data_IF_791994857096
#
_entry.id   IF_791994857096
#
_cell.length_a   1.000
_cell.length_b   1.000
_cell.length_c   1.000
_cell.angle_alpha   90.00
_cell.angle_beta   90.00
_cell.angle_gamma   90.00
#
_symmetry.space_group_name_H-M   'P 1'
#
loop_
_entity.id
_entity.type
_entity.pdbx_description
1 polymer ?
#
# COMPACT_ATOMS: atom_id res chain seq x y z
N UNK A 1 -16.79 8.67 -13.22
CA UNK A 1 -16.27 9.71 -12.82
C UNK A 1 -14.84 9.89 -13.32
N UNK A 2 -14.59 11.16 -13.78
CA UNK A 2 -13.39 11.24 -14.81
C UNK A 2 -12.04 11.11 -13.86
N UNK A 3 -11.08 9.60 -14.24
CA UNK A 3 -10.17 9.68 -13.28
C UNK A 3 -9.13 10.66 -13.12
N UNK A 4 -9.33 12.04 -14.06
CA UNK A 4 -8.77 13.01 -13.88
C UNK A 4 -9.05 13.57 -12.97
N UNK A 5 -10.54 13.91 -12.85
CA UNK A 5 -11.21 14.85 -11.93
C UNK A 5 -11.26 14.62 -10.29
N UNK A 6 -10.48 12.76 -10.30
CA UNK A 6 -10.50 12.27 -9.29
C UNK A 6 -9.45 12.17 -8.38
N UNK A 7 -8.13 12.25 -9.63
CA UNK A 7 -6.81 13.07 -8.73
C UNK A 7 -6.63 14.65 -8.92
N UNK A 8 -7.54 15.53 -9.48
CA UNK A 8 -7.23 16.50 -8.97
C UNK A 8 -7.84 17.01 -7.46
N UNK A 9 -9.33 16.08 -7.30
CA UNK A 9 -9.74 16.36 -6.07
C UNK A 9 -8.94 15.40 -4.66
N UNK A 10 -7.86 14.63 -5.01
CA UNK A 10 -7.14 13.92 -3.75
C UNK A 10 -6.21 15.00 -3.84
N UNK A 11 -5.47 15.35 -5.25
CA UNK A 11 -4.51 16.89 -4.78
C UNK A 11 -5.03 18.18 -3.84
N UNK A 12 -6.30 18.35 -4.36
CA UNK A 12 -6.56 19.37 -3.59
C UNK A 12 -7.18 19.43 -2.00
N UNK A 13 -7.45 17.54 -1.80
CA UNK A 13 -7.68 17.55 -0.40
C UNK A 13 -6.09 16.79 0.73
N UNK A 14 -5.47 16.87 -0.38
CA UNK A 14 -3.77 16.56 0.01
C UNK A 14 -3.14 17.94 0.74
N UNK A 15 -3.69 19.02 -0.48
CA UNK A 15 -3.24 20.38 0.12
C UNK A 15 -3.81 21.08 1.12
N UNK A 16 -5.14 20.23 1.59
CA UNK A 16 -5.82 21.06 2.68
C UNK A 16 -5.66 20.18 4.04
N UNK A 17 -5.07 19.06 3.91
CA UNK A 17 -4.02 18.43 5.06
C UNK A 17 -2.42 19.28 5.57
N UNK A 18 -2.40 19.99 4.44
CA UNK A 18 -0.88 20.43 4.62
C UNK A 18 -1.61 21.54 5.52
N UNK A 19 -2.71 22.83 5.12
CA UNK A 19 -2.82 23.47 5.56
C UNK A 19 -3.60 23.53 7.19
N UNK A 20 -4.00 22.46 7.74
CA UNK A 20 -4.83 21.74 8.81
C UNK A 20 -3.54 21.98 9.86
N UNK A 21 -3.21 22.33 10.71
CA UNK A 21 -2.26 23.01 12.29
C UNK A 21 -3.02 21.79 12.79
N UNK A 22 -1.65 20.73 13.19
CA UNK A 22 -1.71 20.02 14.14
C UNK A 22 -2.85 20.36 15.40
N UNK A 23 -3.81 19.92 16.24
CA UNK A 23 -4.54 20.52 16.98
C UNK A 23 -3.80 19.70 18.31
N UNK A 24 -3.03 20.44 18.59
CA UNK A 24 -2.25 20.77 20.51
C UNK A 24 -3.33 20.17 21.12
N UNK A 25 -4.34 20.63 21.11
CA UNK A 25 -4.87 20.79 22.49
C UNK A 25 -5.23 19.25 23.02
N UNK A 26 -5.58 18.71 21.75
CA UNK A 26 -6.70 17.45 21.67
C UNK A 26 -5.64 16.52 22.60
N UNK A 27 -4.49 16.15 21.41
CA UNK A 27 -3.49 15.06 21.94
C UNK A 27 -1.75 15.82 22.18
N UNK A 28 -2.21 16.84 23.77
CA UNK A 28 -1.44 17.38 24.34
C UNK A 28 -0.79 16.01 25.19
N UNK A 29 -1.64 15.10 25.83
CA UNK A 29 -0.90 14.32 26.50
C UNK A 29 0.16 13.12 26.44
N UNK A 30 -0.44 12.68 24.76
CA UNK A 30 0.12 11.87 24.05
C UNK A 30 1.53 12.89 23.89
N UNK A 31 1.38 13.61 23.28
CA UNK A 31 2.40 14.84 22.55
C UNK A 31 3.75 14.80 23.66
N UNK A 32 3.03 15.33 24.95
CA UNK A 32 3.93 15.60 25.82
C UNK A 32 4.69 14.15 26.13
N UNK A 33 4.36 13.41 25.97
CA UNK A 33 4.88 11.89 26.65
C UNK A 33 5.84 11.26 25.45
N UNK A 34 5.65 12.01 24.40
CA UNK A 34 6.13 11.05 22.75
C UNK A 34 7.53 11.45 22.58
N UNK A 35 7.06 13.25 22.82
CA UNK A 35 8.69 14.14 22.58
C UNK A 35 8.96 14.56 23.85
N UNK A 36 8.93 13.70 24.79
CA UNK A 36 9.52 13.34 25.85
C UNK A 36 9.98 14.99 26.60
N UNK A 37 8.69 15.88 26.91
CA UNK A 37 8.37 17.51 26.87
C UNK A 37 8.49 17.27 28.42
N UNK A 38 8.75 18.62 29.29
CA UNK A 38 8.86 18.26 30.48
C UNK A 38 7.40 17.88 31.23
N UNK A 39 7.16 16.71 31.55
CA UNK A 39 6.19 15.86 32.27
C UNK A 39 5.40 16.58 33.72
N UNK A 40 6.74 17.31 33.94
CA UNK A 40 6.36 18.03 35.41
C UNK A 40 5.27 19.19 35.14
N UNK A 41 5.29 19.77 33.89
CA UNK A 41 4.23 21.17 33.60
C UNK A 41 2.90 19.90 33.31
N UNK A 42 2.95 19.32 32.58
CA UNK A 42 1.85 18.48 32.51
C UNK A 42 0.99 17.48 33.89
N UNK A 43 1.93 16.99 34.37
CA UNK A 43 1.25 17.04 35.88
C UNK A 43 0.85 18.20 36.69
N UNK A 44 1.74 19.37 36.43
CA UNK A 44 1.35 20.63 37.35
C UNK A 44 -0.70 20.82 36.53
N UNK A 45 -0.30 21.33 35.47
CA UNK A 45 -1.59 21.30 35.05
C UNK A 45 -3.24 20.30 34.94
N UNK A 46 -2.69 19.12 35.20
CA UNK A 46 -3.44 18.59 35.90
C UNK A 46 -4.00 18.40 37.31
N UNK A 47 -3.42 18.81 38.13
CA UNK A 47 -3.20 18.92 39.44
C UNK A 47 -4.35 20.18 39.67
N UNK A 48 -4.14 21.49 38.96
CA UNK A 48 -4.58 22.45 38.90
C UNK A 48 -6.30 22.16 38.10
N UNK A 49 -6.10 21.26 36.88
CA UNK A 49 -7.77 20.97 36.65
C UNK A 49 -8.43 20.09 37.54
N UNK A 50 -8.01 19.33 38.01
CA UNK A 50 -8.49 18.23 38.91
C UNK A 50 -9.01 19.55 40.78
N UNK A 51 -8.06 20.84 40.66
CA UNK A 51 -8.19 21.42 41.94
C UNK A 51 -9.52 22.67 41.45
N UNK A 52 -9.51 22.58 40.33
CA UNK A 52 -11.00 24.05 39.68
C UNK A 52 -12.16 23.41 40.29
N UNK A 53 -12.55 22.06 40.12
CA UNK A 53 -14.19 21.43 40.52
C UNK A 53 -14.05 22.23 41.98
N UNK A 54 -13.25 22.00 42.67
CA UNK A 54 -12.89 21.62 44.37
C UNK A 54 -13.73 23.46 44.56
N UNK A 55 -12.68 23.91 43.74
CA UNK A 55 -12.84 25.45 44.09
C UNK A 55 -14.10 26.07 43.68
N UNK A 56 -14.56 25.46 42.46
CA UNK A 56 -16.12 26.31 42.05
C UNK A 56 -16.99 25.47 43.09
N UNK A 57 -16.76 23.78 43.68
CA UNK A 57 -17.91 23.89 44.76
C UNK A 57 -17.66 24.44 45.55
N UNK A 58 -16.73 25.05 46.41
CA UNK A 58 -17.05 25.89 47.29
C UNK A 58 -17.62 27.54 47.26
N UNK A 59 -17.04 27.72 46.14
CA UNK A 59 -17.80 29.22 45.41
C UNK A 59 -19.51 28.81 45.65
N UNK A 60 -20.22 27.61 45.21
CA UNK A 60 -21.36 27.42 44.98
C UNK A 60 -22.10 27.21 46.30
N UNK A 61 -21.15 26.34 47.29
CA UNK A 61 -21.58 26.52 48.95
C UNK A 61 -21.71 28.04 49.81
N UNK A 62 -20.39 28.97 49.12
CA UNK A 62 -20.28 30.03 50.07
C UNK A 62 -20.95 31.37 49.06
N UNK A 63 -21.74 31.31 48.47
CA UNK A 63 -22.48 32.21 47.89
C UNK A 63 -23.75 32.27 48.31
N UNK A 64 -24.19 31.61 49.19
CA UNK A 64 -25.20 31.71 50.05
C UNK A 64 -25.70 32.38 51.38
N UNK A 65 -23.99 32.30 51.82
CA UNK A 65 -23.19 32.44 53.02
C UNK A 65 -23.03 33.59 53.21
N UNK A 66 -23.65 34.14 55.24
CA UNK A 66 -23.07 35.90 54.83
C UNK A 66 -21.95 36.30 54.94
N UNK A 67 -20.90 35.54 54.75
CA UNK A 67 -19.41 35.75 54.73
C UNK A 67 -18.72 36.32 53.39
N UNK A 68 -19.14 37.28 52.87
CA UNK A 68 -18.47 37.92 51.52
C UNK A 68 -16.91 37.88 51.49
N UNK A 69 -16.44 37.79 52.51
CA UNK A 69 -14.69 37.76 52.58
C UNK A 69 -14.21 36.43 51.74
N UNK A 70 -14.57 35.14 52.37
CA UNK A 70 -14.23 34.18 51.92
C UNK A 70 -14.83 33.64 50.42
N UNK A 71 -15.66 34.05 49.93
CA UNK A 71 -16.54 34.05 48.77
C UNK A 71 -16.05 34.55 47.83
N UNK A 72 -14.89 36.10 47.79
CA UNK A 72 -14.16 36.71 47.07
C UNK A 72 -13.04 36.58 46.94
N UNK A 73 -12.36 35.50 48.72
CA UNK A 73 -10.67 35.18 48.31
C UNK A 73 -11.06 33.71 47.27
N UNK A 74 -11.80 32.57 47.51
CA UNK A 74 -12.08 31.94 46.45
C UNK A 74 -12.34 32.21 44.85
N UNK A 75 -12.99 33.46 44.58
CA UNK A 75 -13.29 33.94 43.63
C UNK A 75 -12.05 34.01 42.79
N UNK A 76 -11.22 34.80 43.55
CA UNK A 76 -9.87 35.75 43.30
C UNK A 76 -8.69 34.15 42.69
N UNK A 77 -8.75 32.69 43.85
CA UNK A 77 -8.16 31.92 43.33
C UNK A 77 -8.33 31.29 42.66
N UNK A 78 -9.97 31.31 42.04
CA UNK A 78 -10.52 30.66 40.55
C UNK A 78 -9.35 31.28 39.54
N UNK A 79 -9.94 32.44 39.70
CA UNK A 79 -8.95 33.36 38.34
C UNK A 79 -7.75 32.96 38.44
N UNK A 80 -6.34 32.78 39.44
CA UNK A 80 -5.57 32.46 39.61
C UNK A 80 -4.92 31.51 39.18
N UNK A 81 -6.09 30.48 39.42
CA UNK A 81 -5.86 29.25 39.06
C UNK A 81 -6.36 28.93 37.24
N UNK A 82 -7.19 29.61 36.65
CA UNK A 82 -7.49 29.75 35.23
C UNK A 82 -6.31 30.09 34.52
N UNK A 83 -5.65 31.01 35.03
CA UNK A 83 -4.73 32.35 34.35
C UNK A 83 -3.42 31.21 34.80
N UNK A 84 -3.30 30.85 35.72
CA UNK A 84 -2.12 29.74 35.64
C UNK A 84 -2.28 28.92 34.96
N UNK A 85 -3.08 27.93 34.77
CA UNK A 85 -3.81 26.75 33.36
C UNK A 85 -3.68 27.25 32.33
N UNK A 86 -3.30 28.66 31.89
CA UNK A 86 -3.72 29.10 30.77
C UNK A 86 -2.31 29.04 30.42
N UNK A 87 -1.73 29.49 31.20
CA UNK A 87 -0.32 29.69 30.86
C UNK A 87 1.06 28.81 30.82
N UNK A 88 0.51 27.86 31.60
CA UNK A 88 1.32 26.12 31.67
C UNK A 88 0.68 25.76 30.56
N UNK A 89 -0.92 25.88 29.80
CA UNK A 89 -1.25 25.37 28.11
C UNK A 89 -0.26 25.68 27.57
N UNK A 90 -0.14 26.87 27.43
CA UNK A 90 0.82 28.66 26.67
C UNK A 90 2.09 27.06 26.47
N UNK A 91 2.66 27.60 27.55
CA UNK A 91 4.25 26.86 27.60
C UNK A 91 4.21 25.24 27.15
N UNK A 92 3.25 24.44 27.12
CA UNK A 92 3.69 22.89 26.93
C UNK A 92 3.61 23.31 25.41
N UNK A 93 2.61 24.01 24.72
CA UNK A 93 2.53 23.90 23.61
C UNK A 93 3.50 24.64 22.86
N UNK A 94 4.35 25.85 23.28
CA UNK A 94 5.85 26.14 23.09
C UNK A 94 6.43 25.35 23.00
N UNK A 95 6.79 24.53 23.76
CA UNK A 95 7.55 23.40 24.05
C UNK A 95 7.42 21.97 23.06
N UNK A 96 6.32 21.63 23.19
CA UNK A 96 5.79 20.46 22.22
C UNK A 96 6.25 20.97 20.90
N UNK A 97 5.72 22.18 20.31
CA UNK A 97 6.09 22.97 18.91
C UNK A 97 7.46 23.12 18.59
N UNK A 98 8.64 23.51 19.63
CA UNK A 98 9.98 23.42 19.41
C UNK A 98 10.81 21.97 20.00
N UNK A 99 9.94 21.50 20.17
CA UNK A 99 10.27 19.60 19.92
C UNK A 99 10.99 19.34 18.99
N UNK A 100 12.43 19.03 19.08
CA UNK A 100 13.25 18.52 17.72
C UNK A 100 12.08 17.17 17.08
N UNK A 101 11.55 16.28 17.92
CA UNK A 101 10.43 15.38 17.03
C UNK A 101 9.49 15.89 16.43
N UNK A 102 8.69 16.87 16.95
CA UNK A 102 7.68 17.89 16.16
C UNK A 102 8.55 18.14 14.87
N UNK A 103 9.40 18.95 14.80
CA UNK A 103 10.08 19.82 14.39
C UNK A 103 10.51 18.46 12.91
N UNK A 104 11.03 17.72 13.44
CA UNK A 104 11.73 16.51 12.32
C UNK A 104 10.50 15.49 11.75
N UNK A 105 9.31 15.54 12.38
CA UNK A 105 7.90 14.89 11.72
C UNK A 105 7.53 15.96 10.84
N UNK A 106 7.33 17.07 10.82
CA UNK A 106 6.78 18.38 9.74
C UNK A 106 7.56 17.82 8.60
N UNK A 107 8.94 17.99 9.10
CA UNK A 107 9.47 17.97 8.30
C UNK A 107 9.31 16.97 7.89
N UNK A 108 9.48 15.53 7.76
CA UNK A 108 9.73 14.26 6.90
C UNK A 108 7.86 14.43 6.45
N UNK A 109 6.84 14.83 7.28
CA UNK A 109 5.73 14.90 6.57
C UNK A 109 5.83 15.98 5.23
N UNK A 110 5.98 17.08 5.93
CA UNK A 110 6.14 17.90 4.51
C UNK A 110 7.15 17.11 3.24
N UNK A 111 8.36 16.68 2.71
CA UNK A 111 8.74 16.12 2.13
C UNK A 111 7.94 14.95 1.31
N UNK A 112 7.16 14.23 2.42
CA UNK A 112 6.24 13.01 1.80
C UNK A 112 4.98 13.52 1.21
N UNK A 113 4.42 14.53 1.31
CA UNK A 113 3.40 15.52 0.66
C UNK A 113 3.92 15.68 -0.14
N UNK A 114 5.01 16.50 -0.30
CA UNK A 114 5.75 17.04 -1.88
C UNK A 114 6.06 16.26 -2.70
N UNK A 115 6.17 15.03 -1.90
CA UNK A 115 6.64 13.80 -3.21
C UNK A 115 5.32 13.23 -3.78
N UNK A 116 4.45 13.57 -2.75
CA UNK A 116 2.88 12.93 -3.67
C UNK A 116 2.17 14.03 -4.37
N UNK A 117 2.25 15.37 -3.98
CA UNK A 117 1.70 16.39 -4.95
C UNK A 117 2.52 16.17 -6.66
N UNK A 118 3.41 15.90 -6.41
CA UNK A 118 4.39 15.60 -7.51
C UNK A 118 3.77 14.49 -8.52
N UNK A 119 3.74 13.29 -7.39
CA UNK A 119 3.06 12.26 -8.16
C UNK A 119 2.02 12.39 -8.86
N UNK A 120 0.87 13.21 -7.74
CA UNK A 120 -0.28 13.27 -8.65
C UNK A 120 -0.40 14.13 -9.71
N UNK A 121 0.61 15.42 -9.35
CA UNK A 121 0.69 16.38 -10.71
C UNK A 121 0.90 15.59 -11.71
N UNK A 122 1.83 15.22 -11.89
CA UNK A 122 2.97 13.98 -12.89
C UNK A 122 1.49 13.19 -13.63
N UNK A 123 0.99 12.15 -12.63
CA UNK A 123 -0.11 11.57 -12.94
C UNK A 123 -1.08 12.08 -13.43
N UNK A 124 -2.00 13.41 -13.32
CA UNK A 124 -2.92 14.44 -13.60
C UNK A 124 -2.15 15.25 -15.39
N UNK A 125 -1.22 15.58 -15.08
CA UNK A 125 -0.28 15.78 -16.44
C UNK A 125 -0.19 14.84 -17.45
N UNK A 126 -0.10 13.40 -17.18
CA UNK A 126 0.63 12.46 -18.28
C UNK A 126 -0.97 12.05 -19.06
N UNK A 127 -1.72 11.79 -17.96
CA UNK A 127 -3.19 11.62 -18.64
C UNK A 127 -3.87 12.88 -19.08
N UNK A 128 -3.82 14.35 -18.87
CA UNK A 128 -4.01 15.32 -19.63
C UNK A 128 -3.42 15.36 -20.92
N UNK A 129 -2.14 14.37 -20.93
CA UNK A 129 -1.04 14.79 -22.22
C UNK A 129 -1.14 13.46 -23.38
N UNK A 130 -0.93 12.81 -22.47
CA UNK A 130 -1.19 11.19 -23.10
C UNK A 130 -2.64 11.08 -24.21
N UNK A 131 -3.67 12.30 -23.59
CA UNK A 131 -5.21 12.22 -24.46
C UNK A 131 -5.82 11.04 -23.76
N UNK A 132 -6.88 11.60 -22.63
CA UNK A 132 -7.97 10.98 -22.61
C UNK A 132 -8.86 10.95 -23.61
N UNK A 133 -8.04 10.91 -24.79
CA UNK A 133 -9.08 10.41 -26.17
C UNK A 133 -8.66 9.28 -26.75
N UNK A 134 -7.09 8.51 -25.99
CA UNK A 134 -6.81 7.51 -26.82
C UNK A 134 -6.62 6.52 -26.12
N UNK A 135 -7.41 6.32 -24.61
CA UNK A 135 -7.24 5.75 -23.21
C UNK A 135 -8.74 5.58 -23.59
N UNK A 136 -9.24 4.24 -24.02
CA UNK A 136 -10.91 4.10 -24.11
C UNK A 136 -11.49 3.63 -22.80
N UNK A 137 -12.24 4.91 -22.48
CA UNK A 137 -12.67 5.04 -21.27
C UNK A 137 -13.49 3.26 -20.90
N UNK A 138 -13.61 2.97 -19.70
CA UNK A 138 -14.15 1.13 -19.91
C UNK A 138 -15.59 1.10 -20.70
N UNK A 139 -16.35 2.31 -20.50
CA UNK A 139 -17.38 2.48 -21.11
C UNK A 139 -17.85 2.37 -22.75
N UNK A 140 -16.40 2.97 -23.43
CA UNK A 140 -16.35 3.21 -25.02
C UNK A 140 -15.66 1.61 -25.33
N UNK A 141 -14.89 1.28 -24.32
CA UNK A 141 -14.59 -0.78 -25.01
C UNK A 141 -15.54 -1.57 -24.86
N UNK A 142 -16.68 -1.29 -23.93
CA UNK A 142 -17.37 -2.31 -23.46
C UNK A 142 -18.33 -1.72 -24.86
N UNK A 143 -18.86 -0.34 -25.30
CA UNK A 143 -19.75 -0.05 -25.88
C UNK A 143 -18.85 -0.25 -27.83
N UNK A 144 -17.62 -0.81 -28.18
CA UNK A 144 -16.83 -1.28 -29.05
C UNK A 144 -17.01 -2.98 -29.22
N UNK A 145 -17.19 -3.28 -28.00
CA UNK A 145 -17.13 -5.20 -27.54
C UNK A 145 -18.25 -5.50 -27.99
N UNK A 146 -18.99 -5.28 -27.14
CA UNK A 146 -20.64 -5.40 -27.18
C UNK A 146 -21.28 -5.68 -28.84
N UNK A 147 -21.64 -4.52 -29.49
CA UNK A 147 -21.56 -4.78 -31.01
C UNK A 147 -21.16 -6.09 -31.69
N UNK A 148 -19.57 -6.01 -31.43
CA UNK A 148 -18.97 -7.15 -32.22
C UNK A 148 -19.52 -8.27 -31.58
N UNK A 149 -19.50 -8.56 -30.28
CA UNK A 149 -20.18 -9.58 -29.81
C UNK A 149 -21.52 -10.31 -30.53
N UNK A 150 -22.65 -8.92 -30.19
CA UNK A 150 -24.00 -9.33 -31.01
C UNK A 150 -23.72 -9.73 -32.82
N UNK A 151 -22.44 -8.56 -33.11
CA UNK A 151 -22.76 -9.11 -34.68
C UNK A 151 -21.93 -10.78 -35.10
N UNK A 152 -21.13 -10.98 -34.04
CA UNK A 152 -20.26 -12.12 -34.08
C UNK A 152 -21.13 -13.60 -33.95
N UNK A 153 -22.47 -13.54 -32.96
CA UNK A 153 -23.16 -14.41 -32.47
C UNK A 153 -24.38 -14.08 -33.80
N UNK A 154 -24.94 -13.32 -33.99
CA UNK A 154 -25.68 -12.98 -35.74
C UNK A 154 -24.99 -13.80 -36.72
N UNK A 155 -23.83 -13.46 -36.78
CA UNK A 155 -23.06 -13.88 -38.07
C UNK A 155 -22.83 -15.61 -37.98
N UNK A 156 -22.75 -16.13 -36.49
CA UNK A 156 -22.60 -17.45 -36.35
C UNK A 156 -23.78 -17.80 -36.56
N UNK A 157 -24.81 -17.69 -35.94
CA UNK A 157 -26.21 -18.02 -36.06
C UNK A 157 -26.75 -18.00 -37.72
N UNK A 158 -26.68 -17.20 -38.49
CA UNK A 158 -26.77 -17.18 -39.79
C UNK A 158 -25.92 -18.36 -40.49
N UNK A 159 -24.79 -18.18 -40.33
CA UNK A 159 -23.81 -19.58 -40.47
C UNK A 159 -24.11 -21.06 -40.10
N UNK A 160 -25.18 -21.57 -39.21
CA UNK A 160 -25.55 -22.16 -38.83
C UNK A 160 -26.83 -22.64 -39.42
N UNK A 161 -27.78 -21.57 -40.02
CA UNK A 161 -29.17 -21.88 -40.61
C UNK A 161 -28.64 -22.31 -42.26
N UNK A 162 -27.51 -21.41 -42.56
CA UNK A 162 -26.77 -21.82 -44.20
C UNK A 162 -26.44 -23.18 -44.36
N UNK A 163 -25.65 -23.54 -43.13
CA UNK A 163 -25.31 -25.13 -43.05
C UNK A 163 -26.28 -25.95 -42.84
N UNK A 164 -27.12 -25.73 -42.47
CA UNK A 164 -28.42 -26.69 -42.28
C UNK A 164 -29.20 -26.57 -43.72
N UNK A 165 -29.41 -25.45 -44.21
CA UNK A 165 -30.00 -25.49 -46.06
C UNK A 165 -29.02 -25.88 -46.40
N UNK A 166 -27.59 -25.76 -46.55
CA UNK A 166 -27.09 -26.59 -47.32
C UNK A 166 -26.96 -28.12 -47.49
N UNK A 167 -27.29 -28.76 -46.03
CA UNK A 167 -27.20 -30.48 -45.65
C UNK A 167 -28.90 -30.07 -46.32
N UNK A 168 -29.53 -29.73 -46.23
CA UNK A 168 -30.91 -29.82 -46.80
C UNK A 168 -30.83 -30.10 -48.26
N UNK A 169 -30.15 -29.21 -49.01
CA UNK A 169 -30.23 -29.68 -50.08
C UNK A 169 -29.09 -30.47 -50.98
N UNK A 170 -27.95 -30.89 -49.94
CA UNK A 170 -27.39 -31.94 -50.48
C UNK A 170 -28.08 -33.08 -50.41
N UNK A 171 -29.20 -33.43 -48.95
CA UNK A 171 -29.62 -34.32 -48.88
C UNK A 171 -30.82 -35.15 -49.98
N UNK A 172 -31.39 -33.84 -50.29
CA UNK A 172 -32.21 -33.61 -51.46
C UNK A 172 -31.50 -33.92 -53.19
N UNK A 173 -30.62 -33.45 -52.95
CA UNK A 173 -29.78 -34.10 -54.57
C UNK A 173 -29.26 -35.45 -54.44
N UNK A 174 -28.87 -35.84 -52.91
CA UNK A 174 -28.42 -37.09 -53.29
C UNK A 174 -29.50 -38.00 -53.40
N UNK A 175 -31.47 -37.47 -52.66
CA UNK A 175 -32.09 -38.65 -53.03
C UNK A 175 -32.24 -38.15 -54.81
N UNK A 176 -32.63 -37.03 -55.13
CA UNK A 176 -32.90 -36.66 -56.43
C UNK A 176 -32.14 -37.46 -57.43
N UNK A 177 -30.47 -38.04 -57.12
CA UNK A 177 -29.79 -38.29 -58.11
C UNK A 177 -29.87 -39.90 -58.04
N UNK A 178 -30.28 -40.41 -56.91
CA UNK A 178 -30.66 -41.70 -56.67
C UNK A 178 -32.16 -42.30 -57.31
N UNK A 179 -32.79 -41.26 -57.14
CA UNK A 179 -34.36 -41.56 -57.93
C UNK A 179 -34.10 -41.34 -59.33
N UNK A 180 -33.64 -40.72 -60.32
CA UNK A 180 -33.01 -40.61 -61.31
C UNK A 180 -32.35 -41.36 -61.69
N UNK A 181 -31.17 -41.68 -60.94
CA UNK A 181 -30.58 -42.81 -61.58
C UNK A 181 -31.05 -44.42 -61.59
N UNK A 182 -32.27 -44.68 -60.62
CA UNK A 182 -33.14 -45.33 -61.13
C UNK A 182 -34.02 -45.87 -61.89
N UNK A 183 -34.62 -44.29 -62.55
CA UNK A 183 -35.64 -44.08 -63.32
C UNK A 183 -34.86 -44.69 -64.84
N UNK A 184 -33.43 -43.82 -64.93
CA UNK A 184 -32.93 -44.27 -66.15
C UNK A 184 -32.58 -45.26 -66.03
N UNK A 185 -32.29 -46.06 -65.22
CA UNK A 185 -31.96 -47.74 -65.24
C UNK A 185 -33.06 -48.28 -65.84
N UNK A 186 -34.28 -48.04 -64.99
CA UNK A 186 -35.44 -48.34 -65.71
C UNK A 186 -36.09 -48.19 -67.11
N UNK A 187 -35.73 -46.98 -67.71
CA UNK A 187 -35.85 -47.01 -68.97
C UNK A 187 -34.94 -47.38 -69.46
N UNK A 188 -33.69 -47.76 -69.44
CA UNK A 188 -32.85 -48.39 -70.05
C UNK A 188 -33.27 -49.82 -70.61
N UNK A 189 -33.71 -50.53 -69.41
CA UNK A 189 -34.55 -51.85 -69.36
C UNK A 189 -35.16 -51.78 -70.68
N UNK A 190 -36.02 -50.63 -70.09
CA UNK A 190 -37.84 -50.90 -71.77
C UNK A 190 -36.82 -50.51 -72.70
N UNK A 191 -36.35 -49.77 -73.14
CA UNK A 191 -35.89 -49.42 -74.38
C UNK A 191 -34.60 -50.26 -74.73
N UNK A 192 -34.51 -50.96 -74.02
CA UNK A 192 -33.20 -52.84 -74.22
C UNK A 192 -34.82 -53.56 -74.73
N UNK A 193 -35.81 -53.56 -74.02
CA UNK A 193 -37.06 -54.36 -74.36
C UNK A 193 -37.39 -54.54 -75.81
N UNK A 194 -38.10 -53.11 -76.04
CA UNK A 194 -38.51 -52.46 -76.94
C UNK A 194 -37.58 -52.23 -78.29
N UNK A 195 -36.23 -52.24 -78.48
CA UNK A 195 -35.67 -52.68 -79.27
C UNK A 195 -35.30 -53.77 -80.01
N UNK A 196 -35.63 -54.88 -78.91
CA UNK A 196 -35.26 -56.14 -79.50
C UNK A 196 -36.53 -56.54 -80.06
N UNK A 197 -38.01 -56.27 -79.35
CA UNK A 197 -39.04 -56.47 -80.16
C UNK A 197 -39.16 -55.27 -81.83
N UNK A 198 -39.05 -54.31 -81.71
CA UNK A 198 -38.65 -54.15 -82.97
C UNK A 198 -37.88 -54.50 -83.69
N UNK A 199 -36.60 -55.01 -83.74
CA UNK A 199 -35.94 -55.64 -84.39
C UNK A 199 -35.85 -57.13 -84.74
N UNK A 200 -37.01 -57.72 -84.15
CA UNK A 200 -37.56 -59.13 -84.45
C UNK A 200 -38.62 -58.80 -84.82
N UNK A 201 -39.11 -57.73 -85.42
CA UNK A 201 -40.51 -57.29 -86.68
C UNK A 201 -39.91 -56.63 -87.75
N UNK A 202 -38.98 -56.35 -87.63
CA UNK A 202 -38.71 -55.66 -89.05
C UNK A 202 -37.91 -56.80 -89.53
N UNK A 203 -37.23 -57.40 -89.12
CA UNK A 203 -36.36 -58.40 -89.72
C UNK A 203 -37.41 -60.01 -89.90
N UNK A 204 -38.53 -59.82 -89.66
CA UNK A 204 -39.90 -60.45 -90.13
C UNK A 204 -39.49 -61.92 -89.76
N UNK A 205 -38.58 -62.02 -88.34
CA UNK A 205 -38.04 -63.23 -87.41
C UNK A 205 -38.74 -63.34 -86.29
N UNK A 206 -40.03 -62.53 -86.66
CA UNK A 206 -40.83 -62.67 -85.00
C UNK A 206 -41.61 -64.00 -85.44
N UNK A 207 -40.51 -65.49 -84.96
CA UNK A 207 -40.91 -66.27 -84.83
C UNK A 207 -41.24 -66.81 -83.18
N UNK A 208 -42.36 -66.68 -82.93
CA UNK A 208 -42.38 -66.95 -81.24
C UNK A 208 -41.93 -67.88 -80.28
N UNK A 209 -40.62 -68.48 -80.55
CA UNK A 209 -40.11 -69.97 -80.10
C UNK A 209 -38.86 -69.94 -80.64
N UNK A 210 -38.34 -69.53 -81.58
CA UNK A 210 -37.37 -70.34 -81.93
C UNK A 210 -35.81 -69.30 -82.09
N UNK A 211 -36.12 -68.26 -82.58
CA UNK A 211 -35.17 -66.80 -82.49
C UNK A 211 -35.12 -66.41 -81.35
N UNK A 212 -35.44 -66.43 -79.97
CA UNK A 212 -35.45 -66.09 -78.45
C UNK A 212 -34.01 -66.55 -78.20
N UNK A 213 -33.59 -67.81 -78.53
CA UNK A 213 -32.22 -68.19 -77.75
C UNK A 213 -31.00 -67.30 -78.70
N UNK A 214 -31.34 -66.83 -79.46
CA UNK A 214 -29.78 -66.03 -80.41
C UNK A 214 -30.18 -64.67 -80.13
N UNK A 215 -31.30 -64.00 -79.69
CA UNK A 215 -31.20 -62.52 -79.63
C UNK A 215 -31.02 -62.58 -77.92
N UNK A 216 -31.44 -63.83 -77.17
CA UNK A 216 -31.00 -63.87 -75.71
C UNK A 216 -29.37 -63.89 -76.06
N UNK A 217 -28.73 -64.40 -76.59
CA UNK A 217 -27.39 -65.01 -76.89
C UNK A 217 -26.77 -63.74 -76.31
N UNK A 218 -27.10 -62.55 -77.92
CA UNK A 218 -26.69 -61.66 -78.22
C UNK A 218 -26.59 -60.13 -77.59
N UNK A 219 -28.02 -60.36 -76.67
CA UNK A 219 -28.09 -59.11 -75.76
C UNK A 219 -27.21 -59.69 -74.55
N UNK A 220 -27.24 -61.02 -74.30
CA UNK A 220 -26.44 -60.92 -72.89
C UNK A 220 -25.20 -60.50 -73.33
N UNK A 221 -24.15 -61.24 -74.26
CA UNK A 221 -23.03 -60.24 -74.78
C UNK A 221 -23.32 -59.34 -74.77
N UNK A 222 -23.59 -57.99 -75.21
CA UNK A 222 -24.02 -56.75 -75.26
C UNK A 222 -24.11 -56.36 -73.75
N UNK A 223 -24.87 -57.17 -73.00
CA UNK A 223 -24.95 -56.62 -71.38
C UNK A 223 -23.61 -57.14 -70.63
N UNK A 224 -23.18 -57.92 -71.07
CA UNK A 224 -21.31 -58.53 -70.44
C UNK A 224 -20.83 -57.55 -70.81
N UNK A 225 -20.73 -57.05 -72.24
CA UNK A 225 -19.60 -55.79 -72.43
C UNK A 225 -19.71 -54.39 -72.00
N UNK A 226 -20.81 -54.49 -71.98
CA UNK A 226 -21.59 -53.08 -71.24
C UNK A 226 -21.37 -53.00 -69.84
N UNK A 227 -21.47 -54.14 -69.01
CA UNK A 227 -21.24 -54.15 -67.83
C UNK A 227 -19.47 -54.40 -67.58
N UNK A 228 -18.81 -54.81 -68.13
CA UNK A 228 -17.73 -55.08 -67.96
C UNK A 228 -17.02 -53.35 -68.46
N UNK A 229 -17.42 -52.79 -69.22
CA UNK A 229 -16.86 -51.18 -69.02
C UNK A 229 -17.28 -50.13 -68.07
N UNK A 230 -18.68 -50.66 -67.74
CA UNK A 230 -19.27 -49.96 -66.09
C UNK A 230 -18.06 -50.14 -64.99
N UNK A 231 -17.87 -51.89 -64.97
CA UNK A 231 -16.81 -52.61 -64.31
C UNK A 231 -15.65 -51.49 -64.06
N UNK A 232 -15.52 -51.69 -65.11
CA UNK A 232 -13.86 -50.70 -65.67
C UNK A 232 -13.82 -49.57 -64.92
N UNK A 233 -14.69 -48.19 -65.39
CA UNK A 233 -14.79 -47.29 -64.79
C UNK A 233 -15.10 -47.08 -63.06
N UNK A 234 -15.97 -47.94 -62.76
CA UNK A 234 -15.97 -48.00 -61.11
C UNK A 234 -14.47 -48.35 -60.66
N UNK A 235 -14.19 -49.37 -61.26
CA UNK A 235 -12.24 -49.98 -61.02
C UNK A 235 -11.20 -48.85 -61.01
N UNK A 236 -11.79 -47.97 -61.82
CA UNK A 236 -10.65 -46.58 -62.35
C UNK A 236 -10.97 -45.27 -61.33
N UNK A 237 -12.01 -45.56 -60.64
CA UNK A 237 -12.24 -44.11 -59.86
C UNK A 237 -12.42 -44.73 -58.31
N UNK A 238 -12.44 -46.33 -58.27
CA UNK A 238 -12.13 -47.07 -56.80
C UNK A 238 -10.13 -46.33 -56.71
N UNK A 239 -10.08 -46.67 -57.78
CA UNK A 239 -7.99 -46.62 -58.01
C UNK A 239 -8.07 -45.50 -57.60
N UNK A 240 -8.39 -44.33 -58.00
CA UNK A 240 -8.36 -42.92 -58.30
C UNK A 240 -8.80 -42.40 -56.18
N UNK A 241 -9.20 -43.24 -55.51
CA UNK A 241 -10.07 -42.47 -54.64
C UNK A 241 -8.45 -43.55 -53.72
N UNK A 242 -8.17 -45.06 -54.02
CA UNK A 242 -7.31 -45.30 -53.46
C UNK A 242 -6.04 -44.19 -52.87
N UNK A 243 -5.65 -44.18 -54.46
CA UNK A 243 -4.41 -42.82 -54.37
C UNK A 243 -4.64 -41.88 -53.60
N UNK A 244 -6.17 -40.96 -53.70
CA UNK A 244 -6.00 -40.30 -52.52
C UNK A 244 -6.31 -40.47 -51.15
N UNK A 245 -6.49 -41.73 -51.06
CA UNK A 245 -6.55 -42.31 -49.34
C UNK A 245 -4.89 -42.08 -49.02
N UNK A 246 -4.20 -42.62 -50.33
CA UNK A 246 -3.00 -43.01 -49.82
C UNK A 246 -2.08 -41.74 -49.54
N UNK A 247 -2.33 -40.23 -50.35
CA UNK A 247 -2.18 -38.96 -50.59
C UNK A 247 -2.10 -38.51 -48.92
N UNK A 248 -3.70 -38.33 -49.13
CA UNK A 248 -4.34 -37.99 -47.45
C UNK A 248 -3.42 -38.14 -45.91
N UNK A 249 -3.61 -39.31 -46.02
CA UNK A 249 -2.51 -40.70 -45.12
C UNK A 249 -1.09 -40.26 -44.35
N UNK A 250 -0.28 -39.80 -46.36
CA UNK A 250 1.16 -39.08 -45.85
C UNK A 250 1.14 -37.46 -45.36
N UNK A 251 0.09 -36.92 -45.86
CA UNK A 251 -0.04 -35.79 -45.37
C UNK A 251 -0.48 -35.73 -44.02
N UNK A 252 -1.46 -36.31 -43.31
CA UNK A 252 -1.93 -36.08 -42.26
C UNK A 252 -0.69 -37.02 -41.11
N UNK A 253 -0.11 -38.16 -41.55
CA UNK A 253 0.86 -38.39 -41.35
C UNK A 253 2.08 -37.09 -41.09
N UNK A 254 2.51 -36.35 -41.76
CA UNK A 254 3.13 -35.78 -41.65
C UNK A 254 3.16 -34.56 -40.46
N UNK A 255 1.65 -33.98 -40.80
CA UNK A 255 1.06 -33.45 -40.05
C UNK A 255 1.06 -33.72 -38.50
N UNK A 256 1.02 -34.57 -38.57
CA UNK A 256 1.17 -35.63 -36.86
C UNK A 256 2.61 -35.66 -36.57
N UNK A 257 3.47 -35.65 -36.94
CA UNK A 257 4.65 -35.74 -36.74
C UNK A 257 5.30 -34.59 -36.81
N UNK A 258 5.16 -33.44 -37.48
CA UNK A 258 4.99 -32.16 -36.87
C UNK A 258 4.84 -31.64 -35.26
N UNK A 259 3.21 -31.72 -35.23
CA UNK A 259 2.43 -31.43 -34.09
C UNK A 259 3.44 -32.35 -32.71
N UNK A 260 3.62 -33.60 -33.07
CA UNK A 260 4.32 -34.12 -32.13
C UNK A 260 5.63 -33.69 -31.69
N UNK A 261 6.59 -33.00 -32.85
CA UNK A 261 7.90 -32.91 -32.61
C UNK A 261 7.78 -30.91 -31.66
N UNK A 262 6.51 -30.05 -31.95
CA UNK A 262 6.19 -29.40 -31.37
C UNK A 262 6.12 -29.52 -29.85
N UNK A 263 5.11 -30.50 -29.80
CA UNK A 263 4.92 -31.00 -28.35
C UNK A 263 5.87 -31.69 -27.72
N UNK A 264 6.66 -32.15 -27.69
CA UNK A 264 7.99 -32.48 -27.14
C UNK A 264 8.96 -30.98 -27.26
N UNK A 265 9.14 -30.35 -28.01
CA UNK A 265 9.90 -28.86 -27.68
C UNK A 265 9.14 -27.62 -26.60
N UNK A 266 7.83 -28.17 -26.90
CA UNK A 266 6.97 -27.31 -25.86
C UNK A 266 7.03 -27.98 -24.28
N UNK A 267 7.62 -29.28 -24.38
CA UNK A 267 7.50 -29.75 -23.02
C UNK A 267 8.78 -29.77 -22.20
N UNK A 268 9.98 -29.86 -23.15
CA UNK A 268 11.33 -28.95 -23.34
C UNK A 268 11.36 -27.68 -22.33
N UNK A 269 10.93 -26.70 -23.20
CA UNK A 269 10.57 -25.76 -22.87
C UNK A 269 9.99 -25.31 -21.70
N UNK A 270 9.03 -26.43 -21.29
CA UNK A 270 8.14 -25.98 -19.94
C UNK A 270 8.95 -26.22 -18.92
N UNK A 271 9.99 -27.68 -19.13
CA UNK A 271 10.79 -28.29 -18.19
C UNK A 271 11.96 -26.92 -17.46
N UNK A 272 12.67 -26.97 -18.69
CA UNK A 272 13.43 -25.28 -18.38
C UNK A 272 13.05 -24.17 -17.67
N UNK A 273 12.14 -23.69 -17.96
CA UNK A 273 11.26 -22.88 -17.34
C UNK A 273 10.72 -23.14 -15.91
N UNK A 274 10.44 -24.55 -15.62
CA UNK A 274 10.78 -24.81 -14.22
C UNK A 274 11.37 -24.89 -13.59
N UNK A 275 12.55 -25.59 -14.17
CA UNK A 275 14.13 -25.97 -13.48
C UNK A 275 14.66 -23.98 -12.94
N UNK A 276 14.32 -23.22 -14.12
CA UNK A 276 15.42 -21.79 -14.27
C UNK A 276 14.38 -21.19 -12.80
N UNK A 277 13.15 -21.63 -12.35
CA UNK A 277 11.88 -20.52 -11.63
C UNK A 277 12.34 -21.52 -10.14
N UNK A 278 12.76 -22.55 -10.55
CA UNK A 278 13.21 -23.41 -8.94
C UNK A 278 14.26 -22.98 -8.76
N UNK A 279 15.34 -22.86 -9.38
CA UNK A 279 16.72 -21.87 -9.22
C UNK A 279 16.73 -20.60 -8.22
N UNK A 280 15.72 -20.03 -9.42
CA UNK A 280 15.60 -18.39 -9.18
C UNK A 280 14.68 -18.39 -7.54
N UNK A 281 13.91 -19.25 -7.25
CA UNK A 281 13.14 -19.43 -6.16
C UNK A 281 14.25 -19.95 -4.98
N UNK A 282 15.55 -20.84 -5.09
CA UNK A 282 16.10 -20.86 -4.25
C UNK A 282 17.60 -20.06 -4.04
N UNK A 283 18.10 -19.26 -4.91
CA UNK A 283 18.28 -17.99 -4.83
C UNK A 283 17.81 -17.23 -3.72
N UNK A 284 16.65 -16.54 -4.22
CA UNK A 284 15.92 -15.61 -3.27
C UNK A 284 15.28 -16.16 -1.65
N UNK A 285 15.76 -17.52 -1.70
CA UNK A 285 15.37 -17.68 -0.49
C UNK A 285 16.49 -18.20 0.31
N UNK A 286 17.82 -18.27 -0.05
CA UNK A 286 19.00 -17.97 0.39
C UNK A 286 19.35 -16.49 0.70
N UNK A 287 19.03 -15.60 -0.25
CA UNK A 287 19.22 -14.29 0.59
C UNK A 287 18.32 -13.87 1.37
N UNK A 288 17.18 -14.54 1.46
CA UNK A 288 16.30 -13.86 2.79
C UNK A 288 16.86 -14.64 3.78
N UNK A 289 17.17 -16.20 3.87
CA UNK A 289 18.31 -16.14 4.79
C UNK A 289 19.09 -15.84 5.62
N UNK A 290 19.68 -15.24 4.73
CA UNK A 290 21.17 -14.30 4.88
C UNK A 290 20.66 -13.18 5.42
N UNK A 291 19.77 -12.60 4.62
CA UNK A 291 19.06 -10.81 5.65
C UNK A 291 18.88 -11.23 6.73
N UNK A 292 18.25 -12.10 7.15
CA UNK A 292 17.54 -12.70 8.37
C UNK A 292 18.81 -12.56 9.12
N UNK A 293 19.36 -13.71 8.89
CA UNK A 293 21.10 -13.78 9.39
C UNK A 293 21.46 -12.30 10.32
N UNK A 294 21.80 -11.54 9.08
CA UNK A 294 22.34 -9.73 9.37
C UNK A 294 21.66 -8.94 10.02
N UNK A 295 20.18 -9.33 10.24
CA UNK A 295 18.94 -8.58 10.72
C UNK A 295 19.30 -8.82 12.12
N UNK A 296 19.27 -10.56 12.76
CA UNK A 296 19.80 -10.76 13.91
C UNK A 296 21.01 -10.66 14.68
N UNK A 297 22.45 -10.57 13.83
CA UNK A 297 23.53 -9.87 14.30
C UNK A 297 23.07 -8.00 14.47
N UNK A 298 23.02 -7.50 13.77
CA UNK A 298 22.71 -5.91 14.12
C UNK A 298 21.73 -5.38 15.18
N UNK A 299 20.62 -6.76 15.74
CA UNK A 299 20.17 -6.50 16.82
C UNK A 299 20.67 -7.11 18.15
N UNK A 300 21.83 -7.66 17.77
CA UNK A 300 22.58 -8.21 19.34
C UNK A 300 23.07 -6.91 19.29
N UNK A 301 24.26 -6.29 18.07
CA UNK A 301 24.91 -5.33 18.19
C UNK A 301 24.49 -3.70 18.89
N UNK A 302 22.89 -3.57 18.38
CA UNK A 302 21.99 -2.35 19.06
C UNK A 302 21.84 -2.62 20.10
N UNK A 303 21.45 -3.95 20.92
CA UNK A 303 21.82 -3.94 22.13
C UNK A 303 22.87 -3.92 22.83
N UNK A 304 23.78 -4.32 22.66
CA UNK A 304 24.99 -4.17 23.42
C UNK A 304 25.27 -2.53 23.45
N UNK A 305 24.70 -1.71 22.05
CA UNK A 305 25.62 -0.11 21.94
C UNK A 305 24.20 0.68 23.07
N UNK A 306 23.16 -0.25 23.18
CA UNK A 306 22.01 0.53 24.00
C UNK A 306 22.68 0.24 25.70
N UNK A 307 23.05 -0.73 25.89
CA UNK A 307 23.73 -0.99 26.94
C UNK A 307 25.04 -0.32 27.85
N UNK A 308 25.88 0.18 26.59
CA UNK A 308 27.16 0.86 26.79
C UNK A 308 26.96 2.27 27.12
N UNK A 309 25.44 2.76 26.37
CA UNK A 309 25.12 4.31 26.45
C UNK A 309 24.22 4.14 28.13
N UNK A 310 24.06 3.26 28.37
CA UNK A 310 23.31 3.06 29.79
C UNK A 310 24.02 3.08 30.51
N UNK A 311 25.12 2.29 30.88
CA UNK A 311 26.31 2.38 31.24
C UNK A 311 26.66 3.98 31.17
N UNK A 312 27.19 4.56 30.34
CA UNK A 312 28.01 5.89 30.25
C UNK A 312 27.31 7.18 31.04
N UNK A 313 25.79 6.84 30.57
CA UNK A 313 25.30 7.92 31.33
C UNK A 313 24.70 7.33 33.01
N UNK A 314 24.98 6.20 33.50
CA UNK A 314 25.42 6.19 34.93
C UNK A 314 26.40 6.66 35.63
N UNK A 315 27.81 6.12 34.60
CA UNK A 315 28.73 7.13 35.40
C UNK A 315 28.77 8.36 35.15
N UNK A 316 28.36 9.23 34.17
CA UNK A 316 28.01 10.56 34.11
C UNK A 316 27.45 10.85 35.24
N UNK A 317 26.17 10.21 35.05
CA UNK A 317 25.67 10.60 36.71
C UNK A 317 26.14 11.08 38.16
N UNK A 318 27.44 9.49 38.23
CA UNK A 318 27.68 9.58 39.14
C UNK A 318 29.06 10.55 39.32
N UNK A 319 29.56 10.98 38.40
CA UNK A 319 30.76 11.65 38.51
C UNK A 319 30.17 13.32 38.69
N UNK A 320 28.58 13.41 38.19
CA UNK A 320 28.11 14.58 38.81
C UNK A 320 27.71 14.87 40.05
N UNK A 321 27.16 13.86 40.61
CA UNK A 321 27.31 13.70 42.09
C UNK A 321 28.43 13.81 42.77
N UNK A 322 29.66 13.32 42.75
CA UNK A 322 30.62 13.39 43.12
C UNK A 322 31.60 14.59 43.58
N UNK A 323 31.39 15.55 42.01
CA UNK A 323 31.33 16.73 41.88
C UNK A 323 30.70 17.74 42.63
N UNK A 324 29.29 17.32 42.60
CA UNK A 324 28.53 18.22 43.41
C UNK A 324 29.12 18.13 45.06
N UNK A 325 29.32 16.88 45.56
CA UNK A 325 29.63 17.02 47.13
C UNK A 325 31.02 17.30 47.21
N UNK A 326 32.08 17.47 45.99
CA UNK A 326 33.47 17.92 46.23
C UNK A 326 33.17 19.37 46.27
N UNK A 327 32.44 20.40 45.85
CA UNK A 327 32.07 21.15 45.75
C UNK A 327 31.43 21.95 47.03
N UNK A 328 30.94 21.27 47.52
CA UNK A 328 29.66 21.58 48.99
C UNK A 328 31.02 20.77 49.90
N UNK A 329 31.98 20.43 49.91
CA UNK A 329 33.25 20.25 51.15
C UNK A 329 33.92 21.07 50.73
N UNK A 330 34.39 21.65 49.77
CA UNK A 330 35.36 23.29 49.30
C UNK A 330 34.63 23.97 49.92
N UNK A 331 32.91 24.37 49.62
CA UNK A 331 32.41 25.18 50.27
C UNK A 331 32.11 25.36 51.54
N UNK A 332 31.93 23.95 52.70
CA UNK A 332 32.10 23.75 53.97
C UNK A 332 33.70 24.72 54.41
N UNK A 333 34.74 24.28 53.89
CA UNK A 333 35.75 24.57 54.15
C UNK A 333 36.33 25.99 54.18
N UNK A 334 35.39 26.78 52.90
CA UNK A 334 35.65 27.90 53.46
C UNK A 334 34.80 28.76 54.09
N UNK A 335 33.61 28.37 54.51
CA UNK A 335 32.88 28.84 55.46
C UNK A 335 33.73 28.77 57.05
N UNK A 336 33.91 27.53 56.89
CA UNK A 336 34.80 27.43 58.19
C UNK A 336 36.25 28.31 58.67
N UNK A 337 36.72 28.36 57.26
CA UNK A 337 38.09 29.13 57.67
C UNK A 337 37.50 30.85 57.54
N UNK A 338 36.21 31.40 57.03
CA UNK A 338 35.98 32.38 57.16
C UNK A 338 35.64 32.98 58.45
N UNK A 339 34.68 31.84 59.29
CA UNK A 339 34.53 31.86 60.67
C UNK A 339 35.96 31.68 61.90
N UNK A 340 36.80 31.48 61.54
CA UNK A 340 37.78 31.24 62.40
C UNK A 340 38.64 33.11 62.12
N UNK A 341 38.89 33.55 60.73
CA UNK A 341 38.95 34.60 60.19
C UNK A 341 38.27 35.57 60.87
N UNK A 342 37.16 35.52 61.12
CA UNK A 342 36.10 36.68 61.61
C UNK A 342 36.72 36.42 63.62
N UNK A 343 36.68 35.53 63.95
CA UNK A 343 36.60 35.19 65.05
C UNK A 343 38.46 35.78 65.68
N UNK A 344 39.54 35.49 64.66
CA UNK A 344 40.38 35.87 65.18
C UNK A 344 40.87 37.88 65.22
N UNK A 345 39.92 38.09 63.99
CA UNK A 345 39.72 39.80 63.88
C UNK A 345 38.86 40.17 64.88
N UNK A 346 37.86 39.39 65.40
CA UNK A 346 37.17 39.99 67.20
C UNK A 346 38.21 40.02 68.05
N UNK A 347 38.75 38.76 68.44
CA UNK A 347 39.59 38.92 68.90
C UNK A 347 40.78 40.14 68.98
N UNK A 348 41.33 40.16 68.24
CA UNK A 348 42.30 41.53 67.75
C UNK A 348 41.96 42.75 68.10
N UNK A 349 40.69 43.01 67.44
CA UNK A 349 39.69 44.30 67.95
C UNK A 349 39.55 44.70 69.40
N UNK A 350 39.26 43.36 70.13
CA UNK A 350 38.63 43.34 71.90
C UNK A 350 39.98 43.99 72.51
N UNK A 351 41.30 43.34 71.95
CA UNK A 351 42.76 43.37 72.39
C UNK A 351 42.69 44.95 72.04
N UNK A 352 42.72 45.30 71.32
CA UNK A 352 42.96 46.80 70.57
C UNK A 352 42.44 47.79 71.83
N UNK A 353 41.01 47.45 71.57
CA UNK A 353 40.07 48.42 72.89
C UNK A 353 40.67 48.03 74.23
N UNK A 354 41.09 47.20 74.80
CA UNK A 354 41.61 46.71 76.07
C UNK A 354 42.76 47.36 76.20
N UNK A 355 43.85 47.70 75.18
CA UNK A 355 44.76 48.50 75.32
C UNK A 355 44.95 49.95 75.19
N UNK A 356 43.71 50.26 73.99
CA UNK A 356 43.59 51.55 74.04
C UNK A 356 42.67 52.33 75.85
N UNK A 357 42.04 51.37 76.21
CA UNK A 357 41.50 51.28 77.88
C UNK A 357 42.69 51.47 78.90
N UNK A 358 43.41 50.23 78.56
CA UNK A 358 44.67 50.39 79.52
C UNK A 358 45.19 51.62 79.44
N UNK A 359 45.48 52.61 78.03
CA UNK A 359 46.66 53.81 78.19
C UNK A 359 45.20 54.82 78.51
N UNK A 360 44.17 54.40 78.47
CA UNK A 360 43.40 55.55 79.19
C UNK A 360 43.51 55.70 80.44
N UNK A 361 43.17 55.10 81.24
CA UNK A 361 43.55 54.84 82.28
C UNK A 361 44.95 55.18 82.92
N UNK A 362 46.30 55.12 82.28
CA UNK A 362 47.67 55.43 82.55
C UNK A 362 47.65 56.70 82.40
N UNK A 363 46.35 57.60 81.53
CA UNK A 363 46.87 58.78 81.64
C UNK A 363 45.93 59.61 82.42
N UNK A 364 44.64 59.13 82.59
CA UNK A 364 43.76 59.57 83.85
C UNK A 364 44.23 59.49 85.42
N UNK A 365 46.02 58.58 85.24
CA UNK A 365 46.64 58.44 86.81
C UNK A 365 47.41 59.84 87.13
N UNK A 366 47.72 60.73 86.04
CA UNK A 366 48.59 61.78 85.57
C UNK A 366 48.02 62.95 86.09
N UNK A 367 47.00 63.17 86.57
CA UNK A 367 46.25 64.54 87.17
C UNK A 367 45.75 64.72 87.53
N UNK A 368 46.54 65.02 89.08
CA UNK A 368 45.62 65.62 90.38
C UNK A 368 46.20 67.55 90.33
N UNK A 369 44.64 67.85 90.47
CA UNK A 369 45.20 69.85 90.56
C UNK A 369 44.04 70.12 90.29
N UNK A 370 43.40 70.36 91.10
CA UNK A 370 42.57 71.76 92.18
C UNK A 370 41.82 73.37 91.28
N UNK A 371 40.74 73.40 91.59
CA UNK A 371 39.87 74.61 91.64
C UNK A 371 39.08 74.73 91.50
N UNK A 372 38.53 75.63 92.44
CA UNK A 372 37.25 76.21 93.12
C UNK A 372 36.50 77.17 92.37
N UNK A 373 35.18 77.10 92.49
CA UNK A 373 34.16 78.52 91.73
C UNK A 373 33.01 78.05 91.36
N UNK A 374 32.32 79.07 92.56
CA UNK A 374 30.53 79.69 92.66
C UNK A 374 30.38 79.61 91.29
N UNK A 375 29.00 79.20 91.06
CA UNK A 375 27.65 80.17 90.22
C UNK A 375 26.34 79.81 90.31
N UNK A 376 25.36 80.74 90.91
CA UNK A 376 24.10 80.55 90.87
C UNK A 376 23.53 80.77 89.75
N UNK A 377 22.26 80.23 89.63
CA UNK A 377 20.89 80.85 88.51
C UNK A 377 20.44 79.70 87.98
N UNK A 378 19.17 79.20 88.47
CA UNK A 378 17.81 79.75 87.84
C UNK A 378 17.26 79.58 86.17
N UNK A 379 16.32 79.05 86.31
CA UNK A 379 14.91 79.45 85.67
C UNK A 379 14.78 79.33 84.09
N UNK A 380 13.30 79.04 83.49
CA UNK A 380 13.25 79.02 82.61
C UNK A 380 14.06 78.84 81.08
N UNK A 381 13.05 77.49 80.27
CA UNK A 381 11.95 77.74 80.20
C UNK A 381 11.48 76.67 79.34
#
# INVERSE_FOLDING_TARGET
MDVVIALKDCRHRLKACFSSQLDLSKHRDDLVKDCKVEEGLLAELKALESELPRLNAKVLTLKDLPNKMDFCTVTKEIAAVKNKMAELSKEINRLVRTSDVVLGNQKRERIEIEKLDYVLYHSTKLLEEDGASELPTLTALTNQYVPLEIARETSLATMKETNKALEEVRFTLDRETFEHRDTVQDLKNEIKSIKIEVTAIEDKSYIPAVAFDRRMSDRRSLAMTEMNTKRKVVEDEIDQLKTEIVKDTTVFNANKAVIEMEKTSLEQKLNNTNIANSESMSQVQTALNNLQAEQSVNEAVLLTLEQRKEEELEEEKRAKTEELIRIQEVAAKKASEEKKHFAALWIQLRWKAHLKRQLAKQKSAKKGGKMRGKGKGKAKK
#
